data_IF_454702510864
#
_entry.id   IF_454702510864
#
_cell.length_a   1.000
_cell.length_b   1.000
_cell.length_c   1.000
_cell.angle_alpha   90.00
_cell.angle_beta   90.00
_cell.angle_gamma   90.00
#
_symmetry.space_group_name_H-M   'P 1'
#
loop_
_entity.id
_entity.type
_entity.pdbx_description
1 polymer ?
#
# COMPACT_ATOMS: atom_id res chain seq x y z
N UNK A 1 -7.18 -18.32 -3.00
CA UNK A 1 -7.83 -17.74 -1.69
C UNK A 1 -6.39 -18.07 -0.91
N UNK A 2 -5.83 -17.00 -0.18
CA UNK A 2 -4.64 -17.41 1.07
C UNK A 2 -5.51 -17.04 2.11
N UNK A 3 -4.95 -17.74 2.87
CA UNK A 3 -5.87 -17.45 4.57
C UNK A 3 -4.13 -17.76 5.11
N UNK A 4 -4.08 -16.06 5.59
CA UNK A 4 -2.78 -15.91 6.35
C UNK A 4 -3.08 -14.79 8.12
N UNK A 5 -3.53 -15.40 8.80
CA UNK A 5 -3.45 -14.84 10.48
C UNK A 5 -2.63 -14.11 10.96
N UNK A 6 -2.95 -12.65 10.62
CA UNK A 6 -2.04 -11.91 11.65
C UNK A 6 -2.80 -11.32 12.32
N UNK A 7 -2.32 -11.23 13.28
CA UNK A 7 -2.82 -9.72 14.33
C UNK A 7 -2.24 -8.59 14.75
N UNK A 8 -3.20 -7.44 13.83
CA UNK A 8 -2.79 -5.95 14.33
C UNK A 8 -3.62 -5.63 15.16
N UNK A 9 -2.86 -5.03 15.85
CA UNK A 9 -3.85 -3.96 17.26
C UNK A 9 -4.50 -2.68 16.60
N UNK A 10 -4.00 -2.22 15.53
CA UNK A 10 -4.94 -0.66 15.30
C UNK A 10 -4.72 -0.48 13.36
N UNK A 11 -5.02 0.24 12.93
CA UNK A 11 -5.14 0.95 11.36
C UNK A 11 -3.18 0.95 11.22
N UNK A 12 -2.65 1.94 11.95
CA UNK A 12 -1.32 2.06 12.30
C UNK A 12 -0.55 0.96 11.73
N UNK A 13 -0.78 -0.38 12.73
CA UNK A 13 -0.25 -1.80 12.37
C UNK A 13 -0.52 -2.35 11.02
N UNK A 14 -1.74 -2.21 11.18
CA UNK A 14 -2.52 -2.78 9.64
C UNK A 14 -1.73 -2.34 8.55
N UNK A 15 -1.52 -0.53 8.46
CA UNK A 15 -1.31 0.15 7.24
C UNK A 15 0.69 -0.40 7.09
N UNK A 16 1.12 -0.81 8.16
CA UNK A 16 3.06 -0.91 8.02
C UNK A 16 2.73 -2.36 7.84
N UNK A 17 2.06 -3.18 8.10
CA UNK A 17 2.15 -4.75 7.77
C UNK A 17 1.49 -4.68 6.36
N UNK A 18 0.67 -4.44 5.51
CA UNK A 18 0.27 -4.10 4.22
C UNK A 18 1.66 -3.31 3.68
N UNK A 19 2.22 -2.38 3.93
CA UNK A 19 3.76 -2.02 3.48
C UNK A 19 4.23 -2.92 3.13
N UNK A 20 4.46 -3.64 4.15
CA UNK A 20 6.29 -4.70 4.45
C UNK A 20 5.25 -5.91 3.28
N UNK A 21 4.64 -6.64 3.50
CA UNK A 21 3.86 -7.69 2.36
C UNK A 21 4.21 -6.87 1.21
N UNK A 22 2.93 -6.03 0.99
CA UNK A 22 3.30 -5.39 -0.98
C UNK A 22 4.95 -4.75 -1.27
N UNK A 23 6.22 -4.36 -0.22
CA UNK A 23 7.50 -4.40 -0.62
C UNK A 23 7.90 -5.77 -0.79
N UNK A 24 7.51 -6.96 -0.34
CA UNK A 24 8.00 -8.08 -0.39
C UNK A 24 7.36 -8.70 -1.26
N UNK A 25 6.32 -8.40 -2.22
CA UNK A 25 5.70 -9.13 -3.34
C UNK A 25 6.02 -8.21 -4.57
N UNK A 26 7.22 -6.77 -4.43
CA UNK A 26 7.46 -6.24 -5.96
C UNK A 26 7.67 -6.83 -6.89
N UNK A 27 8.72 -7.49 -6.72
CA UNK A 27 8.88 -8.34 -7.75
C UNK A 27 8.06 -9.45 -8.31
N UNK A 28 6.85 -9.59 -7.81
CA UNK A 28 5.31 -10.05 -8.78
C UNK A 28 4.82 -9.06 -9.65
N UNK A 29 5.05 -9.66 -11.05
CA UNK A 29 4.14 -8.64 -11.84
C UNK A 29 2.78 -8.75 -12.05
N UNK A 30 2.13 -9.23 -11.39
CA UNK A 30 0.95 -9.51 -11.67
C UNK A 30 0.31 -8.26 -9.87
N UNK A 31 1.07 -8.28 -9.22
CA UNK A 31 0.93 -7.40 -8.15
C UNK A 31 0.85 -5.61 -8.47
N UNK A 32 0.19 -5.13 -7.81
CA UNK A 32 -0.27 -3.62 -8.13
C UNK A 32 0.24 -3.36 -6.77
N UNK A 33 1.71 -2.85 -6.11
CA UNK A 33 2.17 -2.57 -5.28
C UNK A 33 1.29 -0.97 -4.51
N UNK A 34 1.21 -0.31 -5.62
CA UNK A 34 0.94 1.55 -5.61
C UNK A 34 -0.59 1.50 -5.42
N UNK A 35 -1.09 0.41 -5.67
CA UNK A 35 -2.72 -0.03 -5.55
C UNK A 35 -3.12 -0.39 -4.57
N UNK A 36 -2.13 -0.77 -3.12
CA UNK A 36 -2.34 -1.24 -1.85
C UNK A 36 -3.35 -0.54 -0.82
N UNK A 37 -4.24 -0.96 -0.14
CA UNK A 37 -4.99 0.02 0.40
C UNK A 37 -5.56 -1.18 1.68
N UNK A 38 -6.03 -0.84 2.93
CA UNK A 38 -6.58 -1.40 3.97
C UNK A 38 -7.48 -1.32 4.18
N UNK A 39 -8.90 -1.82 4.49
CA UNK A 39 -9.94 -1.36 4.97
C UNK A 39 -10.59 -2.56 6.46
N UNK A 40 -10.94 -2.78 7.12
CA UNK A 40 -11.82 -3.39 8.02
C UNK A 40 -12.69 -4.53 6.95
N UNK A 41 -12.67 -5.46 7.75
CA UNK A 41 -13.53 -6.77 6.76
C UNK A 41 -14.70 -5.89 6.58
N UNK A 42 -15.67 -5.63 7.22
CA UNK A 42 -16.92 -5.48 7.40
C UNK A 42 -17.23 -3.74 6.93
N UNK A 43 -15.95 -3.34 6.44
CA UNK A 43 -16.30 -2.13 5.69
C UNK A 43 -15.75 -1.26 4.55
N UNK A 44 -15.26 -2.62 4.01
CA UNK A 44 -14.49 -2.67 2.46
C UNK A 44 -14.61 -1.40 1.81
N UNK A 45 -15.72 -0.43 1.84
CA UNK A 45 -15.87 0.71 1.19
C UNK A 45 -15.01 2.00 1.58
N UNK A 46 -14.61 1.45 2.93
CA UNK A 46 -13.61 2.45 3.84
C UNK A 46 -12.40 2.08 3.88
N UNK A 47 -11.31 3.06 2.73
CA UNK A 47 -10.21 2.36 1.81
C UNK A 47 -9.17 3.48 2.64
N UNK A 48 -8.18 2.41 3.21
CA UNK A 48 -7.13 3.72 3.60
C UNK A 48 -5.63 3.46 3.15
N UNK A 49 -5.03 4.19 2.33
CA UNK A 49 -4.27 4.26 1.33
C UNK A 49 -3.39 3.64 2.05
N UNK A 50 -2.12 2.47 1.48
CA UNK A 50 -0.98 2.20 2.29
C UNK A 50 0.38 3.12 1.45
N UNK A 51 0.21 3.52 0.07
CA UNK A 51 0.96 4.19 -0.23
C UNK A 51 0.55 5.30 -0.99
N UNK A 52 1.16 6.96 -0.56
CA UNK A 52 0.88 8.13 -1.43
C UNK A 52 0.03 7.66 -2.67
N UNK A 53 -1.42 8.10 -2.60
CA UNK A 53 -2.31 7.88 -3.83
C UNK A 53 -2.09 8.86 -5.02
N UNK A 54 -1.16 10.03 -5.04
CA UNK A 54 -0.84 10.98 -6.12
C UNK A 54 -0.82 10.10 -7.16
N UNK A 55 -1.18 10.27 -8.35
CA UNK A 55 -0.39 9.95 -10.01
C UNK A 55 0.49 11.01 -9.90
N UNK A 56 1.68 10.50 -10.20
CA UNK A 56 2.86 10.93 -11.00
C UNK A 56 2.53 11.73 -12.55
N UNK A 57 3.93 12.15 -12.99
CA UNK A 57 3.42 12.79 -14.61
C UNK A 57 3.82 11.55 -15.65
N UNK A 58 4.50 10.31 -15.32
CA UNK A 58 4.85 9.41 -15.71
C UNK A 58 3.62 8.25 -15.46
N UNK A 59 2.73 8.50 -14.95
CA UNK A 59 1.29 7.82 -14.81
C UNK A 59 1.31 7.04 -13.77
N UNK A 60 2.81 7.02 -12.98
CA UNK A 60 2.80 6.04 -11.97
C UNK A 60 2.56 6.45 -10.35
N UNK A 61 1.80 6.19 -10.04
CA UNK A 61 1.79 6.01 -8.06
C UNK A 61 3.16 6.59 -7.58
N UNK A 62 2.85 7.18 -6.27
CA UNK A 62 4.46 7.35 -5.59
C UNK A 62 4.38 6.55 -4.56
N UNK A 63 5.89 6.52 -4.59
CA UNK A 63 6.62 5.25 -3.50
C UNK A 63 6.30 5.40 -1.96
N UNK A 64 6.13 6.77 -1.69
CA UNK A 64 6.15 6.75 -0.38
C UNK A 64 5.08 6.07 0.56
N UNK A 65 5.14 6.58 1.83
CA UNK A 65 3.96 6.38 2.67
C UNK A 65 3.03 7.24 2.81
N UNK A 66 1.48 6.91 2.75
CA UNK A 66 0.45 7.77 2.94
C UNK A 66 0.52 8.76 3.75
N UNK A 67 -0.04 9.93 3.29
CA UNK A 67 0.73 11.79 3.92
C UNK A 67 1.95 11.40 4.42
N UNK A 68 2.62 11.18 3.70
CA UNK A 68 4.43 11.36 3.77
C UNK A 68 4.37 13.09 3.17
N UNK A 69 4.89 13.51 4.61
CA UNK A 69 5.73 15.48 4.35
C UNK A 69 6.93 15.24 3.06
N UNK A 70 6.86 16.20 2.35
CA UNK A 70 7.96 16.53 1.40
C UNK A 70 7.71 15.74 -0.37
N UNK A 71 8.24 16.25 -0.88
CA UNK A 71 7.74 15.87 -2.36
C UNK A 71 8.24 14.59 -2.50
N UNK A 72 7.25 14.30 -3.80
CA UNK A 72 6.30 12.75 -3.77
C UNK A 72 7.36 12.12 -5.39
N UNK A 73 7.62 10.80 -4.93
CA UNK A 73 8.90 10.34 -5.74
C UNK A 73 8.16 8.97 -6.67
N UNK A 74 8.50 8.83 -7.66
CA UNK A 74 7.87 7.39 -8.63
C UNK A 74 8.57 6.34 -7.95
N UNK A 75 7.04 5.43 -8.09
CA UNK A 75 7.57 3.90 -7.08
C UNK A 75 9.02 3.80 -8.44
N UNK A 76 10.39 3.51 -8.16
CA UNK A 76 10.99 2.98 -8.85
C UNK A 76 11.04 1.12 -8.98
N UNK A 77 10.21 1.00 -10.10
CA UNK A 77 10.64 -0.84 -10.64
C UNK A 77 11.65 -0.99 -10.52
N UNK A 78 11.79 -2.02 -9.97
CA UNK A 78 13.16 -3.01 -9.99
C UNK A 78 13.24 -3.71 -11.82
#
# INVERSE_FOLDING_TARGET
MIHLPVAVPDLAGALDLARTLARSLASTPQVDIAGTTVSAEDAQHVRHWVFCDRIMPDRRRCARKADHVGTCIPTDSP
#
